data_IF_650845861229
#
_entry.id   IF_650845861229
#
_cell.length_a   1.000
_cell.length_b   1.000
_cell.length_c   1.000
_cell.angle_alpha   90.00
_cell.angle_beta   90.00
_cell.angle_gamma   90.00
#
_symmetry.space_group_name_H-M   'P 1'
#
loop_
_entity.id
_entity.type
_entity.pdbx_description
1 polymer ?
#
# COMPACT_ATOMS: atom_id res chain seq x y z
N UNK A 1 1.82 -12.37 -2.03
CA UNK A 1 1.78 -11.49 -3.31
C UNK A 1 3.18 -11.59 -4.05
N UNK A 2 3.43 -12.03 -5.13
CA UNK A 2 4.60 -12.01 -5.96
C UNK A 2 4.55 -10.72 -7.09
N UNK A 3 3.77 -9.95 -7.51
CA UNK A 3 4.08 -8.37 -8.33
C UNK A 3 2.74 -7.59 -7.19
N UNK A 4 3.09 -6.07 -7.05
CA UNK A 4 2.41 -5.46 -6.56
C UNK A 4 2.50 -3.79 -7.69
N UNK A 5 1.66 -3.28 -8.00
CA UNK A 5 1.58 -1.77 -8.66
C UNK A 5 0.56 -0.63 -7.92
N UNK A 6 1.14 0.38 -7.89
CA UNK A 6 0.60 1.51 -6.94
C UNK A 6 -0.05 2.35 -8.25
N UNK A 7 0.54 2.54 -9.47
CA UNK A 7 0.22 3.14 -10.11
C UNK A 7 1.48 4.22 -11.31
N UNK A 8 2.41 3.68 -10.69
CA UNK A 8 3.54 4.72 -11.78
C UNK A 8 4.16 3.90 -12.60
N UNK A 9 3.97 2.08 -12.80
CA UNK A 9 4.47 1.20 -13.75
C UNK A 9 3.23 0.61 -14.43
N UNK A 10 3.59 0.40 -16.07
CA UNK A 10 2.81 -0.63 -16.78
C UNK A 10 2.74 -1.40 -15.91
N UNK A 11 1.20 -2.49 -16.53
CA UNK A 11 1.55 -3.84 -16.39
C UNK A 11 1.89 -4.34 -17.93
N UNK A 12 2.98 -4.31 -17.66
CA UNK A 12 4.15 -5.07 -18.77
C UNK A 12 5.49 -6.01 -17.70
N UNK A 13 6.28 -6.94 -17.73
CA UNK A 13 7.36 -7.72 -17.67
C UNK A 13 8.55 -6.82 -16.56
N UNK A 14 8.56 -5.73 -17.54
CA UNK A 14 9.11 -4.72 -17.11
C UNK A 14 9.36 -3.28 -15.68
N UNK A 15 7.63 -3.41 -16.24
CA UNK A 15 7.14 -2.41 -14.80
C UNK A 15 7.34 -1.04 -15.51
N UNK A 16 7.83 -0.63 -16.88
CA UNK A 16 8.25 0.31 -17.30
C UNK A 16 7.44 1.82 -16.90
N UNK A 17 8.11 2.87 -16.35
CA UNK A 17 7.54 3.77 -15.93
C UNK A 17 6.46 4.57 -16.44
N UNK A 18 5.59 4.62 -15.88
CA UNK A 18 3.72 5.41 -16.62
C UNK A 18 3.23 6.06 -16.23
N UNK A 19 3.23 7.63 -16.09
CA UNK A 19 3.17 8.06 -15.12
C UNK A 19 1.09 8.53 -14.81
N UNK A 20 0.71 7.64 -15.79
CA UNK A 20 -0.43 7.51 -16.14
C UNK A 20 -1.83 6.09 -15.83
N UNK A 21 -0.26 4.75 -15.28
CA UNK A 21 -0.80 3.70 -15.12
C UNK A 21 -1.82 3.50 -13.53
N UNK A 22 -1.85 4.26 -12.58
CA UNK A 22 -2.87 4.90 -11.30
C UNK A 22 -3.78 5.10 -12.01
N UNK A 23 -4.37 5.25 -13.45
CA UNK A 23 -5.86 5.44 -13.91
C UNK A 23 -6.79 4.16 -13.96
N UNK A 24 -6.34 2.93 -14.32
CA UNK A 24 -6.23 1.56 -14.50
C UNK A 24 -6.58 0.74 -12.84
N UNK A 25 -5.82 1.50 -12.29
CA UNK A 25 -5.51 1.08 -10.81
C UNK A 25 -6.71 0.90 -9.62
N UNK A 26 -7.48 0.78 -8.84
CA UNK A 26 -8.27 0.89 -8.00
C UNK A 26 -9.75 0.34 -8.39
N UNK A 27 -10.86 0.79 -7.62
CA UNK A 27 -11.94 0.75 -7.32
C UNK A 27 -13.03 2.14 -7.56
N UNK A 28 -13.93 2.55 -7.76
CA UNK A 28 -15.28 3.34 -7.68
C UNK A 28 -15.52 3.50 -6.32
N UNK A 29 -14.75 3.85 -5.29
CA UNK A 29 -14.87 3.61 -3.91
C UNK A 29 -16.08 4.76 -3.16
N UNK A 30 -16.37 5.68 -3.80
CA UNK A 30 -16.98 6.79 -3.45
C UNK A 30 -18.20 6.69 -4.18
N UNK A 31 -18.74 5.88 -5.04
CA UNK A 31 -19.53 5.96 -6.26
C UNK A 31 -20.21 7.47 -7.23
N UNK A 32 -18.79 8.13 -7.04
CA UNK A 32 -18.76 9.45 -7.91
C UNK A 32 -18.09 9.01 -9.35
N UNK A 33 -18.27 10.15 -9.96
CA UNK A 33 -17.26 9.88 -10.88
C UNK A 33 -16.75 11.69 -11.25
N UNK A 34 -15.47 11.89 -10.65
CA UNK A 34 -15.19 13.51 -10.91
C UNK A 34 -14.17 13.52 -12.09
N UNK A 35 -14.43 14.70 -12.97
CA UNK A 35 -13.57 14.95 -13.43
C UNK A 35 -12.72 14.39 -14.44
N UNK A 36 -13.01 13.21 -14.52
CA UNK A 36 -12.68 12.30 -16.10
C UNK A 36 -13.57 12.17 -16.93
N UNK A 37 -13.04 13.22 -18.62
CA UNK A 37 -13.43 13.13 -20.05
C UNK A 37 -13.75 11.66 -20.11
N UNK A 38 -13.47 10.36 -19.48
CA UNK A 38 -13.64 9.12 -19.72
C UNK A 38 -14.13 8.02 -18.59
N UNK A 39 -15.04 9.06 -18.21
CA UNK A 39 -15.78 8.85 -17.39
C UNK A 39 -16.96 8.59 -17.85
N UNK A 40 -17.69 7.84 -18.77
CA UNK A 40 -18.78 7.81 -19.20
C UNK A 40 -19.52 6.88 -18.22
N UNK A 41 -20.35 7.18 -17.46
CA UNK A 41 -21.71 6.36 -17.04
C UNK A 41 -22.51 6.91 -17.82
N UNK A 42 -23.15 5.55 -18.08
CA UNK A 42 -24.40 5.40 -19.06
C UNK A 42 -24.73 6.99 -19.12
N UNK A 43 -24.92 8.07 -20.44
CA UNK A 43 -25.45 9.22 -20.62
C UNK A 43 -25.22 10.54 -19.56
N UNK A 44 -24.47 10.27 -18.59
CA UNK A 44 -24.21 11.75 -18.11
C UNK A 44 -22.68 11.85 -17.75
N UNK A 45 -22.56 13.73 -18.15
CA UNK A 45 -21.12 13.88 -17.87
C UNK A 45 -21.32 14.20 -16.21
N UNK A 46 -21.05 13.44 -15.42
CA UNK A 46 -21.45 13.54 -13.56
C UNK A 46 -20.36 14.21 -13.60
N UNK A 47 -20.11 15.41 -13.57
CA UNK A 47 -19.24 15.71 -12.29
C UNK A 47 -19.96 16.25 -10.95
N UNK A 48 -20.04 15.18 -10.56
CA UNK A 48 -20.72 14.71 -9.43
C UNK A 48 -19.44 13.85 -8.21
N UNK A 49 -19.23 15.26 -7.52
CA UNK A 49 -17.97 14.57 -6.01
C UNK A 49 -18.88 14.26 -5.31
N UNK A 50 -18.43 12.80 -4.74
CA UNK A 50 -18.77 12.56 -3.43
C UNK A 50 -18.48 13.29 -2.41
N UNK A 51 -18.09 14.31 -2.09
CA UNK A 51 -17.23 15.23 -1.28
C UNK A 51 -16.43 16.62 -1.41
N UNK A 52 -16.82 17.71 -0.77
CA UNK A 52 -16.08 18.88 -0.92
C UNK A 52 -14.92 18.96 -0.80
N UNK A 53 -13.85 18.91 -2.12
CA UNK A 53 -12.52 19.00 -2.37
C UNK A 53 -12.29 20.49 -2.18
N UNK A 54 -11.10 21.04 -1.51
CA UNK A 54 -11.10 22.65 -1.60
C UNK A 54 -10.30 23.60 -2.09
N UNK A 55 -9.52 22.47 -3.22
CA UNK A 55 -7.83 23.14 -4.08
C UNK A 55 -7.86 22.40 -5.58
N UNK A 56 -7.73 21.24 -5.68
CA UNK A 56 -7.84 20.89 -7.01
C UNK A 56 -8.71 19.81 -6.93
N UNK A 57 -9.44 20.25 -8.35
CA UNK A 57 -10.45 18.55 -8.49
C UNK A 57 -9.80 17.36 -8.71
N UNK A 58 -9.70 16.93 -7.82
CA UNK A 58 -9.14 14.98 -7.73
C UNK A 58 -10.15 14.35 -9.12
N UNK A 59 -9.15 13.90 -10.35
CA UNK A 59 -10.03 13.39 -10.85
C UNK A 59 -9.99 11.84 -10.89
N UNK A 60 -10.94 11.19 -11.09
CA UNK A 60 -10.92 9.79 -11.28
C UNK A 60 -10.18 8.88 -12.54
N UNK A 61 -9.66 7.59 -12.24
CA UNK A 61 -9.32 7.00 -13.34
C UNK A 61 -10.14 6.71 -14.13
N UNK A 62 -9.53 5.54 -14.91
CA UNK A 62 -10.44 4.77 -16.14
C UNK A 62 -11.68 3.99 -15.49
N UNK A 63 -13.30 4.48 -15.78
CA UNK A 63 -14.20 3.78 -15.64
C UNK A 63 -14.44 4.72 -13.79
N UNK A 64 -14.33 5.68 -13.65
CA UNK A 64 -14.33 6.26 -12.54
C UNK A 64 -13.87 5.49 -10.98
N UNK A 65 -12.26 5.00 -11.29
CA UNK A 65 -11.41 4.28 -10.40
C UNK A 65 -10.98 5.42 -9.46
N UNK A 66 -10.61 5.17 -7.87
CA UNK A 66 -10.24 6.16 -7.30
C UNK A 66 -9.28 5.77 -6.96
N UNK A 67 -7.61 6.50 -6.90
CA UNK A 67 -6.67 5.92 -7.11
C UNK A 67 -5.91 7.11 -6.67
N UNK A 68 -6.25 8.61 -5.87
CA UNK A 68 -5.28 9.51 -5.06
C UNK A 68 -4.12 9.08 -5.31
N UNK A 69 -3.42 7.93 -4.30
CA UNK A 69 -1.99 7.73 -3.93
C UNK A 69 -1.68 7.64 -5.06
N UNK A 70 -1.75 6.70 -5.95
CA UNK A 70 -1.41 6.59 -7.09
C UNK A 70 -0.92 7.04 -8.02
N UNK A 71 -1.35 8.21 -8.22
CA UNK A 71 -0.90 9.46 -8.51
C UNK A 71 0.33 10.55 -7.60
N UNK A 72 0.60 9.92 -6.40
CA UNK A 72 1.31 10.45 -6.12
C UNK A 72 2.93 9.67 -5.97
N UNK A 73 3.08 8.71 -6.22
CA UNK A 73 4.21 8.15 -6.35
C UNK A 73 5.04 8.94 -7.66
N UNK A 74 4.71 9.12 -8.38
CA UNK A 74 5.49 10.01 -9.64
C UNK A 74 6.25 11.41 -8.61
N UNK A 75 4.91 11.61 -7.96
CA UNK A 75 5.38 13.31 -7.15
C UNK A 75 6.02 13.23 -6.29
N UNK A 76 6.23 12.14 -5.36
CA UNK A 76 7.44 12.24 -4.29
C UNK A 76 8.34 12.26 -4.77
N UNK A 77 8.64 11.83 -5.84
CA UNK A 77 10.19 12.31 -6.88
C UNK A 77 10.17 13.64 -6.77
N UNK A 78 9.49 14.23 -6.30
CA UNK A 78 9.42 15.80 -6.61
C UNK A 78 10.63 16.88 -5.43
N UNK A 79 10.51 16.00 -4.76
CA UNK A 79 11.44 16.42 -3.24
C UNK A 79 12.02 15.74 -3.25
N UNK A 80 13.95 16.55 -3.09
CA UNK A 80 15.07 15.20 -3.32
C UNK A 80 15.07 14.43 -1.90
N UNK A 81 14.55 15.10 -0.74
CA UNK A 81 14.50 14.38 0.35
C UNK A 81 13.49 13.35 0.94
N UNK A 82 12.31 13.73 0.33
CA UNK A 82 11.32 12.57 -0.12
C UNK A 82 11.54 11.70 -0.97
N UNK A 83 12.07 11.82 -2.38
CA UNK A 83 12.61 11.56 -3.17
C UNK A 83 13.95 10.19 -2.43
N UNK A 84 15.00 10.58 -1.75
CA UNK A 84 15.95 9.85 -1.12
C UNK A 84 15.14 9.24 -0.56
N UNK A 85 14.06 9.15 0.79
CA UNK A 85 13.37 8.65 1.22
C UNK A 85 12.32 7.22 0.43
N UNK A 86 11.69 7.94 -0.65
CA UNK A 86 11.16 7.24 -1.67
C UNK A 86 11.35 7.04 -2.56
N UNK A 87 13.22 7.35 -3.00
CA UNK A 87 13.30 6.94 -3.82
C UNK A 87 13.83 5.60 -4.52
N UNK A 88 12.74 4.49 -4.21
CA UNK A 88 12.18 3.10 -4.65
C UNK A 88 11.13 3.30 -5.23
N UNK A 89 11.35 2.74 -7.00
CA UNK A 89 10.61 2.49 -8.15
C UNK A 89 9.90 1.54 -7.78
N UNK A 90 8.58 1.66 -8.20
CA UNK A 90 7.89 0.12 -8.34
C UNK A 90 8.87 -1.14 -8.68
N UNK A 91 9.94 -0.79 -9.53
CA UNK A 91 10.20 -2.10 -9.66
C UNK A 91 11.15 -2.58 -8.36
N UNK A 92 11.66 -1.68 -7.68
CA UNK A 92 12.65 -1.86 -6.54
C UNK A 92 11.87 -2.27 -5.50
N UNK A 93 10.51 -2.08 -5.85
CA UNK A 93 9.47 -2.91 -4.61
C UNK A 93 9.49 -4.12 -5.12
N UNK A 94 8.79 -4.21 -6.26
CA UNK A 94 8.63 -5.50 -6.96
C UNK A 94 9.65 -6.41 -6.95
N UNK A 95 11.18 -5.80 -6.83
CA UNK A 95 12.72 -6.39 -7.04
C UNK A 95 12.77 -7.32 -5.12
N UNK A 96 12.46 -6.56 -4.28
CA UNK A 96 12.30 -6.72 -2.83
C UNK A 96 11.36 -7.93 -2.82
N UNK A 97 10.04 -8.03 -3.24
CA UNK A 97 9.05 -9.23 -2.89
C UNK A 97 9.83 -10.34 -3.71
N UNK A 98 10.16 -10.30 -5.03
CA UNK A 98 10.78 -11.09 -6.07
C UNK A 98 12.11 -12.08 -5.23
N UNK A 99 12.88 -11.49 -4.47
CA UNK A 99 14.14 -12.17 -4.05
C UNK A 99 13.21 -12.51 -2.56
N UNK A 100 11.87 -12.22 -2.13
CA UNK A 100 11.46 -12.43 -0.97
C UNK A 100 12.34 -12.21 0.59
N UNK A 101 12.30 -10.70 0.16
CA UNK A 101 13.21 -9.72 1.25
C UNK A 101 11.63 -9.36 1.89
N UNK A 102 10.64 -8.93 1.47
CA UNK A 102 8.93 -8.14 2.11
C UNK A 102 8.44 -9.25 1.45
N UNK A 103 7.12 -9.34 2.48
CA UNK A 103 5.61 -10.09 1.40
C UNK A 103 4.28 -9.82 2.15
N UNK A 104 3.57 -9.87 1.11
CA UNK A 104 2.09 -10.28 1.84
C UNK A 104 1.49 -11.79 1.67
N UNK A 105 0.71 -12.21 2.33
CA UNK A 105 0.70 -13.04 2.09
C UNK A 105 -1.07 -13.42 2.43
N UNK A 106 -1.71 -13.77 1.55
CA UNK A 106 -3.68 -14.43 1.68
C UNK A 106 -3.51 -15.68 1.73
N UNK A 107 -4.05 -16.05 2.91
CA UNK A 107 -4.91 -17.24 3.31
C UNK A 107 -6.32 -17.23 2.64
N UNK A 108 -6.53 -17.87 1.29
CA UNK A 108 -7.90 -18.34 0.87
C UNK A 108 -8.42 -19.95 1.73
N UNK A 109 -9.28 -20.02 2.69
CA UNK A 109 -9.47 -21.25 3.29
C UNK A 109 -11.11 -20.97 3.09
N UNK A 110 -11.81 -22.57 3.20
CA UNK A 110 -13.11 -22.84 2.95
C UNK A 110 -13.39 -22.65 1.76
N UNK A 111 -12.64 -22.57 0.64
CA UNK A 111 -13.11 -22.42 -1.09
C UNK A 111 -13.21 -23.92 -1.46
N UNK A 112 -14.16 -23.92 -2.48
CA UNK A 112 -14.91 -25.41 -3.16
C UNK A 112 -14.24 -25.38 -4.17
N UNK A 113 -12.89 -24.63 -4.24
CA UNK A 113 -12.78 -24.99 -5.91
C UNK A 113 -13.42 -24.45 -7.35
N UNK A 114 -14.58 -24.54 -6.73
CA UNK A 114 -15.60 -23.83 -8.33
C UNK A 114 -15.74 -22.43 -8.44
N UNK A 115 -16.12 -21.99 -9.36
CA UNK A 115 -15.99 -20.39 -9.67
C UNK A 115 -17.45 -19.99 -9.77
N UNK A 116 -18.16 -20.50 -8.05
CA UNK A 116 -18.68 -19.55 -7.81
C UNK A 116 -18.81 -20.91 -6.18
N UNK A 117 -18.61 -19.45 -5.33
CA UNK A 117 -18.65 -20.38 -3.77
C UNK A 117 -18.99 -18.79 -2.81
N UNK A 118 -20.01 -19.17 -1.91
CA UNK A 118 -20.58 -17.98 -1.37
C UNK A 118 -20.33 -17.89 0.19
N UNK A 119 -19.05 -18.95 0.46
CA UNK A 119 -18.63 -19.15 1.90
C UNK A 119 -17.15 -19.59 2.10
N UNK A 120 -16.09 -18.07 1.95
CA UNK A 120 -14.30 -18.40 1.70
C UNK A 120 -14.16 -17.25 2.88
N UNK A 121 -13.30 -18.06 3.44
CA UNK A 121 -12.30 -16.75 4.09
C UNK A 121 -11.37 -16.71 3.79
N UNK A 122 -10.99 -14.98 4.06
CA UNK A 122 -9.76 -14.78 3.42
C UNK A 122 -9.21 -14.03 4.95
N UNK A 123 -7.99 -14.39 5.11
CA UNK A 123 -7.01 -14.33 5.77
C UNK A 123 -5.76 -13.24 5.58
N UNK A 124 -5.29 -11.69 5.81
CA UNK A 124 -3.52 -11.16 5.53
C UNK A 124 -3.19 -11.15 6.24
N UNK A 125 -1.99 -11.74 6.26
CA UNK A 125 -0.79 -11.68 6.80
C UNK A 125 0.65 -10.81 6.22
N UNK A 126 1.26 -10.09 7.01
CA UNK A 126 2.99 -9.87 6.72
C UNK A 126 3.75 -10.40 6.97
N UNK A 127 4.33 -10.54 5.92
CA UNK A 127 5.64 -11.17 6.28
C UNK A 127 6.82 -10.91 5.88
N UNK A 128 7.73 -10.96 6.53
CA UNK A 128 8.69 -10.46 6.76
C UNK A 128 10.04 -10.77 5.71
N UNK A 129 9.91 -11.58 4.57
CA UNK A 129 10.55 -12.17 3.55
C UNK A 129 10.59 -13.91 4.16
N UNK A 130 11.18 -14.50 3.02
CA UNK A 130 11.80 -15.90 3.28
C UNK A 130 12.74 -15.89 3.98
N UNK A 131 12.80 -17.35 4.59
CA UNK A 131 14.26 -18.01 5.14
C UNK A 131 15.66 -17.77 4.52
N UNK A 132 15.63 -17.90 3.45
CA UNK A 132 16.30 -18.00 2.26
C UNK A 132 16.13 -17.14 1.27
N UNK A 133 17.23 -15.98 1.09
CA UNK A 133 17.24 -15.51 0.00
C UNK A 133 18.11 -15.74 -1.63
N UNK A 134 17.63 -15.20 -2.90
CA UNK A 134 18.27 -15.80 -4.17
C UNK A 134 19.88 -15.06 -3.71
N UNK A 135 20.92 -15.71 -4.25
CA UNK A 135 21.95 -14.92 -4.80
C UNK A 135 22.48 -13.82 -5.60
N UNK A 136 21.04 -13.51 -6.31
CA UNK A 136 21.08 -12.09 -6.88
C UNK A 136 20.75 -10.84 -6.39
N UNK A 137 20.91 -9.60 -6.93
CA UNK A 137 20.56 -8.63 -5.47
C UNK A 137 19.52 -7.46 -6.60
N UNK A 138 19.17 -7.01 -5.86
CA UNK A 138 18.24 -5.56 -6.72
C UNK A 138 19.64 -4.77 -6.68
N UNK A 139 19.56 -3.92 -7.83
CA UNK A 139 20.31 -2.91 -8.30
C UNK A 139 19.57 -1.90 -7.92
N UNK A 140 19.15 -0.61 -7.29
CA UNK A 140 17.66 0.52 -7.82
C UNK A 140 19.09 1.28 -8.87
N UNK A 141 18.05 1.77 -10.00
CA UNK A 141 18.82 2.93 -10.64
C UNK A 141 19.15 2.38 -11.95
N UNK A 142 19.43 1.65 -12.44
CA UNK A 142 20.57 0.84 -13.63
C UNK A 142 19.59 -0.68 -13.39
N UNK A 143 19.46 -0.95 -14.89
CA UNK A 143 19.22 -2.18 -15.74
C UNK A 143 20.35 -3.05 -15.02
N UNK A 144 20.82 -2.76 -14.40
CA UNK A 144 22.43 -3.50 -14.05
C UNK A 144 22.29 -4.68 -12.92
N UNK A 145 21.67 -5.80 -12.37
CA UNK A 145 21.62 -6.65 -11.78
C UNK A 145 20.21 -7.72 -11.44
N UNK A 146 19.27 -6.54 -12.45
CA UNK A 146 17.96 -7.50 -12.16
C UNK A 146 18.13 -8.99 -13.83
N UNK A 147 17.80 -9.83 -13.83
CA UNK A 147 18.10 -10.79 -14.74
C UNK A 147 17.15 -10.38 -15.67
N UNK A 148 17.10 -10.26 -16.58
CA UNK A 148 16.28 -9.69 -18.00
C UNK A 148 14.79 -10.61 -18.28
N UNK A 149 15.09 -12.04 -17.22
CA UNK A 149 13.96 -12.82 -16.94
C UNK A 149 13.51 -13.41 -15.61
N UNK A 150 14.08 -12.28 -14.75
CA UNK A 150 13.79 -12.13 -13.16
C UNK A 150 12.41 -12.48 -12.71
N UNK A 151 11.26 -12.36 -13.87
CA UNK A 151 9.82 -12.21 -13.50
C UNK A 151 10.20 -14.14 -13.58
N UNK A 152 10.46 -15.00 -14.40
CA UNK A 152 10.95 -16.55 -14.45
C UNK A 152 11.55 -16.84 -13.64
N UNK A 153 12.33 -15.89 -13.11
CA UNK A 153 13.68 -16.74 -11.89
C UNK A 153 12.60 -16.65 -10.45
N UNK A 154 11.68 -16.10 -10.31
CA UNK A 154 11.02 -15.49 -9.09
C UNK A 154 10.09 -17.10 -8.87
N UNK A 155 10.66 -18.11 -9.12
CA UNK A 155 10.21 -19.23 -8.85
C UNK A 155 10.74 -19.61 -7.20
N UNK A 156 9.39 -18.97 -6.64
CA UNK A 156 9.42 -19.53 -5.32
C UNK A 156 8.76 -20.99 -5.31
N UNK A 157 10.00 -21.70 -5.17
CA UNK A 157 10.12 -22.95 -4.57
C UNK A 157 9.07 -22.85 -3.81
N UNK A 158 7.52 -24.21 -3.93
CA UNK A 158 6.29 -24.56 -3.23
C UNK A 158 7.23 -25.06 -2.09
N UNK A 159 8.49 -24.91 -1.46
CA UNK A 159 9.03 -25.51 -0.26
C UNK A 159 9.76 -24.30 0.54
N UNK A 160 9.61 -22.84 -0.34
CA UNK A 160 10.17 -21.88 0.64
C UNK A 160 9.21 -21.22 1.73
N UNK A 161 9.88 -21.41 2.78
CA UNK A 161 8.48 -21.02 3.66
C UNK A 161 9.00 -19.63 4.17
N UNK A 162 8.07 -19.14 4.24
CA UNK A 162 8.09 -17.27 4.57
C UNK A 162 8.00 -16.96 5.97
N UNK A 163 8.62 -16.61 6.05
CA UNK A 163 8.30 -15.98 7.38
C UNK A 163 6.81 -15.33 7.79
N UNK A 164 6.22 -15.07 8.64
CA UNK A 164 4.94 -14.07 9.08
C UNK A 164 5.04 -13.26 10.61
N UNK A 165 4.80 -12.15 10.17
CA UNK A 165 4.84 -11.11 11.35
C UNK A 165 3.95 -11.55 12.26
N UNK A 166 4.43 -11.80 13.85
CA UNK A 166 3.34 -11.65 14.62
C UNK A 166 2.23 -10.93 15.11
N UNK A 167 2.61 -9.71 14.68
CA UNK A 167 1.82 -8.32 14.85
C UNK A 167 0.82 -8.94 13.90
N UNK A 168 0.66 -9.66 12.78
CA UNK A 168 -0.18 -10.11 12.31
C UNK A 168 -1.13 -10.64 12.64
N UNK A 169 -1.21 -11.41 13.33
CA UNK A 169 -1.76 -12.84 14.37
C UNK A 169 -2.68 -12.14 14.87
N UNK A 170 -3.65 -12.87 15.27
CA UNK A 170 -5.03 -12.12 15.76
C UNK A 170 -4.64 -12.66 17.52
N UNK A 171 -4.68 -12.00 18.13
CA UNK A 171 -4.80 -11.90 19.92
C UNK A 171 -5.72 -13.33 20.20
N UNK A 172 -6.81 -13.93 20.01
CA UNK A 172 -7.16 -14.80 20.29
C UNK A 172 -7.50 -16.37 19.72
N UNK A 173 -6.11 -16.49 18.45
CA UNK A 173 -6.07 -17.45 17.63
C UNK A 173 -5.65 -18.42 18.63
N UNK A 174 -6.36 -19.42 18.79
CA UNK A 174 -6.61 -20.77 19.64
C UNK A 174 -5.16 -21.36 18.76
N UNK A 175 -4.93 -22.55 19.63
CA UNK A 175 -3.50 -23.37 18.98
C UNK A 175 -3.93 -24.19 17.99
N UNK A 176 -3.61 -24.02 16.90
CA UNK A 176 -3.65 -24.03 15.51
C UNK A 176 -2.82 -25.28 14.85
N UNK A 177 -1.91 -26.01 15.95
CA UNK A 177 -1.08 -26.57 15.61
C UNK A 177 -0.30 -26.36 14.79
N UNK A 178 -0.05 -26.94 13.56
CA UNK A 178 0.98 -26.69 12.28
C UNK A 178 0.79 -25.38 11.64
N UNK A 179 -0.78 -25.61 11.52
CA UNK A 179 -1.19 -24.37 10.54
C UNK A 179 -0.93 -22.95 10.94
N UNK A 180 -1.28 -22.13 10.07
CA UNK A 180 -0.72 -20.65 10.51
C UNK A 180 -2.41 -20.19 11.62
N UNK A 181 -2.42 -19.65 12.27
CA UNK A 181 -3.54 -19.21 12.77
C UNK A 181 -3.75 -17.91 12.37
N UNK A 182 -5.05 -17.65 12.66
CA UNK A 182 -6.00 -16.77 12.37
C UNK A 182 -5.75 -15.09 12.05
N UNK A 183 -5.39 -14.53 11.10
CA UNK A 183 -5.21 -12.90 11.28
C UNK A 183 -5.58 -12.66 11.54
N UNK A 184 -5.07 -11.25 12.51
CA UNK A 184 -5.58 -10.01 12.64
C UNK A 184 -6.74 -9.68 11.90
N UNK A 185 -6.11 -9.14 11.03
CA UNK A 185 -7.59 -9.16 9.64
C UNK A 185 -7.85 -9.79 8.54
N UNK A 186 -8.68 -10.06 8.40
CA UNK A 186 -9.69 -11.19 8.01
C UNK A 186 -10.99 -10.66 7.46
N UNK A 187 -11.36 -11.58 6.42
CA UNK A 187 -13.01 -11.49 5.83
C UNK A 187 -13.05 -12.94 6.23
N UNK A 188 -14.45 -13.33 7.35
CA UNK A 188 -14.69 -14.33 7.33
C UNK A 188 -16.15 -15.06 6.47
N UNK A 189 -16.43 -13.70 5.61
CA UNK A 189 -17.54 -14.40 4.67
C UNK A 189 -17.31 -13.21 3.43
N UNK A 190 -16.22 -13.50 2.82
CA UNK A 190 -15.92 -13.28 1.54
C UNK A 190 -16.19 -14.82 0.54
N UNK A 191 -16.27 -14.13 -0.60
CA UNK A 191 -17.30 -15.26 -1.92
C UNK A 191 -16.19 -15.57 -3.05
N UNK A 192 -16.69 -15.70 -3.82
CA UNK A 192 -16.10 -16.66 -5.18
C UNK A 192 -17.39 -16.18 -6.55
N UNK A 193 -16.95 -15.49 -7.16
CA UNK A 193 -18.19 -15.65 -8.12
C UNK A 193 -17.63 -15.16 -9.61
N UNK A 194 -17.46 -15.98 -10.37
CA UNK A 194 -17.00 -16.45 -12.12
C UNK A 194 -15.31 -16.86 -11.93
N UNK A 195 -14.99 -17.02 -10.63
CA UNK A 195 -13.62 -17.14 -10.38
C UNK A 195 -12.71 -15.87 -10.05
N UNK A 196 -13.70 -14.68 -9.57
CA UNK A 196 -13.29 -13.79 -8.78
C UNK A 196 -13.39 -13.99 -7.55
N UNK A 197 -11.97 -13.86 -6.87
CA UNK A 197 -12.48 -14.16 -5.54
C UNK A 197 -13.24 -12.16 -4.62
N UNK A 198 -14.01 -12.64 -3.77
CA UNK A 198 -13.85 -10.82 -3.15
C UNK A 198 -14.18 -10.79 -1.86
N UNK A 199 -13.42 -10.10 -1.21
CA UNK A 199 -13.39 -9.92 0.39
C UNK A 199 -13.10 -8.71 0.51
N UNK A 200 -13.91 -8.03 2.11
CA UNK A 200 -14.07 -6.72 2.54
C UNK A 200 -12.83 -6.79 3.80
N UNK A 201 -12.16 -5.80 3.40
CA UNK A 201 -11.61 -5.60 4.69
C UNK A 201 -11.73 -5.03 5.82
N UNK A 202 -11.29 -5.73 6.38
CA UNK A 202 -11.72 -5.02 8.20
C UNK A 202 -11.68 -3.17 8.49
N UNK A 203 -12.02 -2.30 8.90
CA UNK A 203 -11.20 -1.30 9.14
C UNK A 203 -10.56 -1.25 9.93
N UNK A 204 -8.88 -0.28 9.64
CA UNK A 204 -7.51 -0.34 9.80
C UNK A 204 -7.14 -1.50 9.94
N UNK A 205 -7.40 -2.17 8.13
CA UNK A 205 -6.75 -3.83 8.09
C UNK A 205 -5.06 -2.57 7.60
N UNK A 206 -4.00 -3.12 8.11
CA UNK A 206 -2.55 -2.92 7.76
C UNK A 206 -1.57 -3.86 6.69
N UNK A 207 -1.38 -3.19 5.45
CA UNK A 207 -0.21 -3.51 4.80
C UNK A 207 0.69 -3.63 4.95
N UNK A 208 1.70 -4.18 5.77
CA UNK A 208 2.96 -3.97 5.81
C UNK A 208 3.87 -4.82 4.65
N UNK A 209 4.28 -3.63 3.96
CA UNK A 209 5.92 -3.61 3.25
C UNK A 209 7.26 -3.80 3.94
N UNK A 210 7.52 -5.17 4.53
CA UNK A 210 8.33 -4.69 5.49
C UNK A 210 9.33 -5.67 5.51
N UNK A 211 10.90 -6.19 5.73
CA UNK A 211 11.31 -6.91 5.81
C UNK A 211 12.49 -6.48 6.49
N UNK A 212 13.22 -7.48 7.47
CA UNK A 212 14.70 -7.10 8.68
C UNK A 212 16.07 -6.98 7.04
N UNK A 213 15.65 -7.56 6.32
CA UNK A 213 17.12 -7.74 5.21
C UNK A 213 16.38 -7.09 3.71
N UNK A 214 15.28 -6.06 3.20
CA UNK A 214 14.91 -5.55 2.56
C UNK A 214 15.89 -4.26 2.39
N UNK A 215 15.98 -3.96 1.04
CA UNK A 215 17.03 -3.62 0.17
C UNK A 215 16.23 -1.73 0.42
N UNK A 216 14.66 -2.12 0.29
CA UNK A 216 13.40 -0.83 0.58
C UNK A 216 13.43 -0.54 1.56
N UNK A 217 13.00 0.80 2.02
CA UNK A 217 12.16 1.05 3.42
C UNK A 217 11.32 0.37 3.70
N UNK A 218 10.51 -0.06 5.36
CA UNK A 218 9.35 -0.71 5.31
C UNK A 218 8.35 0.51 5.39
N UNK A 219 7.24 -0.01 4.87
CA UNK A 219 5.90 0.79 4.90
C UNK A 219 5.14 0.37 5.07
N UNK A 220 3.94 1.18 5.76
CA UNK A 220 2.71 0.35 6.25
C UNK A 220 1.37 1.72 5.63
N UNK A 221 0.68 0.50 5.01
CA UNK A 221 -0.36 1.25 4.64
C UNK A 221 -2.04 0.77 5.78
N UNK A 222 -2.28 1.53 5.98
CA UNK A 222 -3.16 1.64 7.08
C UNK A 222 -4.75 2.06 5.89
N UNK A 223 -5.48 0.71 5.82
CA UNK A 223 -6.54 0.99 5.14
C UNK A 223 -7.98 1.22 5.69
N UNK A 224 -9.27 2.00 5.15
CA UNK A 224 -10.47 1.67 5.74
C UNK A 224 -11.26 1.45 4.37
N UNK A 225 -12.69 1.00 4.87
CA UNK A 225 -13.02 0.55 3.30
C UNK A 225 -12.68 -0.49 2.56
N UNK A 226 -11.77 -1.50 3.01
CA UNK A 226 -10.87 -1.71 1.54
C UNK A 226 -11.69 -2.81 0.92
N UNK A 227 -11.14 -2.80 -0.06
CA UNK A 227 -11.98 -4.31 -0.83
C UNK A 227 -10.63 -5.11 -1.66
N UNK A 228 -10.97 -6.02 -1.84
CA UNK A 228 -9.70 -7.03 -2.17
C UNK A 228 -10.37 -7.70 -3.62
N UNK A 229 -10.11 -8.19 -4.74
CA UNK A 229 -10.33 -8.65 -5.54
C UNK A 229 -9.25 -9.29 -6.48
N UNK A 230 -9.80 -10.33 -6.47
CA UNK A 230 -8.64 -11.14 -7.67
C UNK A 230 -9.66 -12.51 -8.23
N UNK A 231 -8.61 -12.69 -9.58
CA UNK A 231 -9.46 -14.12 -10.47
C UNK A 231 -8.18 -14.95 -9.91
N UNK A 232 -9.07 -16.21 -9.40
CA UNK A 232 -8.13 -17.57 -8.60
C UNK A 232 -8.17 -18.41 -10.16
N UNK A 233 -6.79 -18.58 -10.64
CA UNK A 233 -6.37 -19.39 -11.08
C UNK A 233 -6.01 -20.92 -10.71
N UNK A 234 -6.17 -22.32 -11.35
CA UNK A 234 -5.40 -23.41 -10.80
C UNK A 234 -4.47 -23.50 -12.28
N UNK A 235 -3.49 -23.88 -12.06
CA UNK A 235 -2.76 -24.08 -12.81
C UNK A 235 -2.11 -25.74 -13.33
N UNK A 236 -1.73 -26.26 -14.63
CA UNK A 236 -1.49 -27.33 -14.59
C UNK A 236 -0.85 -28.42 -13.65
N UNK A 237 -0.09 -27.56 -13.06
CA UNK A 237 0.34 -28.14 -11.77
C UNK A 237 -0.29 -28.21 -10.13
N UNK A 238 -1.20 -28.45 -10.39
CA UNK A 238 -2.04 -27.97 -9.35
C UNK A 238 -2.14 -26.84 -8.35
N UNK A 239 -0.78 -26.27 -8.64
CA UNK A 239 -0.70 -24.84 -8.05
C UNK A 239 -1.67 -23.66 -8.10
N UNK A 240 -1.97 -22.59 -7.03
CA UNK A 240 -2.85 -21.34 -7.65
C UNK A 240 -2.40 -20.29 -8.10
N UNK A 241 -2.70 -19.48 -8.28
CA UNK A 241 -2.44 -18.30 -8.46
C UNK A 241 -3.61 -16.93 -8.62
N UNK A 242 -3.35 -15.86 -7.87
CA UNK A 242 -4.03 -14.81 -7.88
C UNK A 242 -3.27 -13.92 -9.13
N UNK A 243 -4.45 -13.80 -10.04
CA UNK A 243 -4.18 -12.89 -11.67
C UNK A 243 -5.34 -11.67 -11.59
N UNK A 244 -4.99 -10.33 -11.90
CA UNK A 244 -5.71 -9.48 -12.56
C UNK A 244 -6.37 -9.17 -10.75
N UNK A 245 -5.35 -8.95 -9.45
CA UNK A 245 -5.82 -8.70 -8.34
C UNK A 245 -6.02 -7.16 -8.05
N UNK A 246 -6.56 -6.94 -7.33
CA UNK A 246 -6.79 -5.30 -7.22
C UNK A 246 -6.98 -5.56 -5.40
N UNK A 247 -6.54 -4.37 -4.33
CA UNK A 247 -6.77 -3.95 -3.66
C UNK A 247 -6.88 -2.48 -3.65
N UNK A 248 -8.11 -1.93 -3.04
CA UNK A 248 -8.55 -0.55 -2.99
C UNK A 248 -9.04 -0.40 -1.67
N UNK A 249 -9.25 0.78 -0.98
CA UNK A 249 -9.61 1.65 -0.01
C UNK A 249 -9.29 3.01 0.43
N UNK A 250 -9.62 3.41 1.50
CA UNK A 250 -8.72 4.89 1.64
C UNK A 250 -7.99 5.04 2.99
N UNK A 251 -7.49 6.05 2.91
CA UNK A 251 -6.52 6.16 4.01
C UNK A 251 -6.26 7.67 4.20
N UNK A 252 -6.16 7.70 5.65
CA UNK A 252 -5.94 9.03 6.21
C UNK A 252 -4.72 9.91 6.22
N UNK A 253 -4.94 11.28 5.51
CA UNK A 253 -3.65 11.77 5.68
C UNK A 253 -2.98 12.00 6.91
N UNK A 254 -3.71 11.36 8.15
CA UNK A 254 -2.52 11.73 9.77
C UNK A 254 -1.92 9.63 9.73
N UNK A 255 -2.24 8.89 8.80
CA UNK A 255 -2.16 7.63 8.24
C UNK A 255 -0.79 7.37 7.92
N UNK A 256 -0.85 8.06 6.44
CA UNK A 256 0.50 8.27 6.13
C UNK A 256 1.58 8.50 6.89
N UNK A 257 1.20 10.13 7.12
CA UNK A 257 2.24 10.74 7.79
C UNK A 257 2.93 9.85 9.10
N UNK A 258 2.52 8.79 9.74
CA UNK A 258 2.47 7.86 10.64
C UNK A 258 3.17 7.12 9.90
N UNK A 259 2.88 6.40 8.77
CA UNK A 259 3.67 5.54 8.45
C UNK A 259 5.09 6.08 7.65
N UNK A 260 5.44 7.60 7.41
CA UNK A 260 6.38 8.23 7.08
C UNK A 260 6.93 8.61 8.11
N UNK A 261 6.64 8.81 9.11
CA UNK A 261 7.48 8.70 10.31
C UNK A 261 8.30 7.69 11.29
N UNK A 262 7.45 6.47 10.51
CA UNK A 262 7.97 5.03 10.81
C UNK A 262 9.35 4.60 10.20
N UNK A 263 9.70 5.58 9.18
CA UNK A 263 10.75 5.31 8.27
C UNK A 263 11.97 6.64 7.80
N UNK A 264 11.09 7.62 9.46
CA UNK A 264 12.13 8.40 9.29
C UNK A 264 11.87 9.63 9.04
N UNK A 265 11.15 9.98 7.99
CA UNK A 265 10.44 11.38 7.79
C UNK A 265 9.80 12.40 8.55
N UNK A 266 10.56 12.97 9.31
CA UNK A 266 9.93 13.50 10.60
C UNK A 266 10.14 15.06 10.42
N UNK A 267 9.29 15.94 11.19
CA UNK A 267 8.78 17.39 11.15
C UNK A 267 10.35 18.19 11.06
N UNK A 268 11.37 17.45 11.76
CA UNK A 268 12.71 18.47 11.65
C UNK A 268 13.26 18.31 10.30
N UNK A 269 12.31 17.82 9.58
CA UNK A 269 13.01 17.80 7.50
C UNK A 269 12.04 18.84 7.16
N UNK A 270 11.34 19.99 8.10
CA UNK A 270 11.10 21.52 7.64
C UNK A 270 10.06 21.34 6.44
N UNK A 271 10.99 22.11 5.76
CA UNK A 271 9.97 21.99 4.56
C UNK A 271 9.60 20.95 3.75
N UNK A 272 9.94 20.06 3.47
CA UNK A 272 9.45 18.96 2.99
C UNK A 272 8.68 18.02 3.37
N UNK A 273 8.62 18.31 4.89
CA UNK A 273 7.36 17.68 5.81
C UNK A 273 6.39 18.49 5.95
N UNK A 274 6.50 19.86 5.69
CA UNK A 274 5.25 20.64 5.34
C UNK A 274 4.27 20.77 3.91
N UNK A 275 5.34 21.02 3.13
CA UNK A 275 4.96 19.99 1.63
C UNK A 275 4.21 19.07 1.58
N UNK A 276 4.41 17.88 2.02
CA UNK A 276 3.56 16.48 2.39
C UNK A 276 2.38 16.73 3.01
N UNK A 277 2.56 17.32 3.85
CA UNK A 277 1.58 17.51 4.79
C UNK A 277 -0.04 18.60 4.31
N UNK A 278 0.63 19.89 3.34
CA UNK A 278 0.31 20.65 2.36
C UNK A 278 -0.58 19.73 1.44
N UNK A 279 0.21 18.97 0.51
CA UNK A 279 -0.21 17.85 0.00
C UNK A 279 -1.27 16.78 0.09
N UNK A 280 -1.05 16.24 1.28
CA UNK A 280 -1.98 15.31 1.64
C UNK A 280 -3.27 15.82 1.55
N UNK A 281 -3.47 16.82 2.53
CA UNK A 281 -3.99 17.64 2.52
C UNK A 281 -5.14 18.16 1.62
N UNK A 282 -4.55 18.95 0.74
CA UNK A 282 -5.21 19.61 -0.40
C UNK A 282 -5.57 18.19 -1.77
N UNK A 283 -5.33 17.21 -1.38
CA UNK A 283 -5.78 15.81 -2.23
C UNK A 283 -6.27 15.30 -1.51
N UNK A 284 -6.88 15.51 -1.07
CA UNK A 284 -8.30 14.81 -0.60
C UNK A 284 -9.47 14.42 -1.53
N UNK A 285 -9.67 13.14 -1.45
CA UNK A 285 -10.62 12.87 -2.66
C UNK A 285 -12.22 12.37 -2.22
N UNK A 286 -12.04 11.90 -0.73
CA UNK A 286 -13.31 10.58 -0.81
C UNK A 286 -13.31 10.98 0.84
N UNK A 287 -14.23 9.65 1.74
CA UNK A 287 -14.60 10.16 2.61
C UNK A 287 -14.28 8.51 3.45
N UNK A 288 -13.54 9.21 4.83
CA UNK A 288 -12.80 7.68 5.77
C UNK A 288 -14.20 6.31 5.84
N UNK A 289 -15.12 6.98 6.62
CA UNK A 289 -16.22 5.94 6.96
C UNK A 289 -17.47 5.72 6.41
N UNK A 290 -17.31 6.50 4.97
CA UNK A 290 -19.07 6.39 4.29
C UNK A 290 -18.39 6.06 2.72
N UNK A 291 -19.86 5.43 1.83
CA UNK A 291 -19.67 5.51 0.60
C UNK A 291 -20.83 6.17 0.04
N UNK A 292 -21.51 6.99 1.19
CA UNK A 292 -22.43 7.48 0.77
C UNK A 292 -22.02 9.20 -0.05
N UNK A 293 -22.76 10.05 -0.83
CA UNK A 293 -22.22 11.13 -1.73
C UNK A 293 -22.62 11.83 -0.55
N UNK A 294 -21.28 12.95 -0.33
CA UNK A 294 -21.95 14.02 0.48
C UNK A 294 -21.39 15.37 0.29
N UNK A 295 -21.58 15.79 -1.15
CA UNK A 295 -21.30 16.82 -2.01
C UNK A 295 -20.77 18.33 -1.05
N UNK A 296 -21.46 18.45 0.00
CA UNK A 296 -21.30 19.70 0.93
C UNK A 296 -20.00 19.29 1.96
N UNK A 297 -19.68 17.98 2.37
CA UNK A 297 -18.64 17.50 3.33
C UNK A 297 -17.64 17.85 2.79
N UNK A 298 -16.47 18.65 3.78
CA UNK A 298 -14.92 18.11 3.16
C UNK A 298 -14.82 16.97 3.14
N UNK A 299 -14.24 16.18 2.09
CA UNK A 299 -12.96 15.02 2.13
C UNK A 299 -12.13 15.09 2.89
N UNK A 300 -11.81 13.81 4.04
CA UNK A 300 -11.00 13.90 4.98
C UNK A 300 -9.90 12.49 4.66
N UNK A 301 -10.12 12.17 3.52
CA UNK A 301 -9.26 10.86 3.18
C UNK A 301 -8.51 10.75 1.95
N UNK A 302 -7.72 10.25 1.33
CA UNK A 302 -7.33 9.74 -0.21
C UNK A 302 -7.51 8.13 -0.35
N UNK A 303 -8.19 8.08 -1.79
CA UNK A 303 -8.17 6.73 -1.90
C UNK A 303 -6.92 5.89 -2.75
N UNK A 304 -6.75 4.67 -2.18
CA UNK A 304 -5.84 3.97 -2.98
C UNK A 304 -6.08 3.05 -3.42
N UNK A 305 -5.32 2.39 -4.40
CA UNK A 305 -5.34 1.50 -5.47
C UNK A 305 -4.29 0.40 -5.73
N UNK A 306 -3.81 -0.95 -5.26
CA UNK A 306 -2.87 -1.47 -5.70
C UNK A 306 -3.18 -2.76 -6.72
N UNK A 307 -2.95 -2.81 -7.22
CA UNK A 307 -2.91 -4.27 -7.80
C UNK A 307 -1.48 -4.87 -8.00
N UNK A 308 -2.41 -6.14 -7.94
CA UNK A 308 -1.14 -7.26 -7.60
C UNK A 308 -1.24 -9.09 -8.17
N UNK A 309 -0.54 -9.43 -8.63
CA UNK A 309 -0.34 -10.85 -8.48
C UNK A 309 -0.02 -11.43 -7.37
N UNK A 310 -0.22 -13.09 -7.14
CA UNK A 310 0.21 -13.89 -6.11
C UNK A 310 -0.12 -14.93 -6.87
N UNK A 311 1.29 -15.91 -6.21
CA UNK A 311 1.86 -17.05 -6.27
C UNK A 311 1.32 -17.99 -4.78
N UNK A 312 1.17 -18.98 -4.70
CA UNK A 312 0.92 -20.17 -4.27
C UNK A 312 2.31 -20.00 -3.31
N UNK A 313 2.60 -20.24 -1.89
CA UNK A 313 3.39 -19.85 -0.77
C UNK A 313 3.14 -20.45 0.39
N UNK A 314 4.16 -21.48 1.16
CA UNK A 314 4.52 -22.14 2.26
C UNK A 314 4.31 -20.97 3.46
N UNK A 315 3.56 -21.55 4.39
CA UNK A 315 4.06 -20.61 5.88
C UNK A 315 2.76 -21.39 6.82
N UNK A 316 3.63 -21.72 8.02
CA UNK A 316 3.11 -22.60 9.43
C UNK A 316 3.17 -22.05 10.32
N UNK A 317 2.86 -22.47 11.41
CA UNK A 317 2.71 -21.65 12.52
C UNK A 317 4.23 -21.49 13.01
N UNK A 318 5.41 -22.49 12.70
CA UNK A 318 6.81 -22.07 13.30
C UNK A 318 7.01 -21.01 12.35
N UNK A 319 7.10 -20.95 11.75
CA UNK A 319 7.31 -19.58 10.62
C UNK A 319 6.94 -18.22 11.25
N UNK A 320 6.51 -18.28 12.34
CA UNK A 320 5.46 -16.64 13.19
C UNK A 320 7.30 -16.32 13.84
N UNK A 321 7.39 -15.08 13.47
CA UNK A 321 8.65 -14.41 14.14
C UNK A 321 8.12 -12.85 14.60
N UNK A 322 8.28 -12.50 15.74
CA UNK A 322 8.87 -11.10 16.52
C UNK A 322 9.70 -10.21 15.60
N UNK A 323 8.90 -9.43 14.73
CA UNK A 323 9.76 -8.16 14.51
C UNK A 323 9.67 -7.18 15.04
N UNK A 324 10.70 -6.06 14.48
CA UNK A 324 10.88 -4.80 15.50
C UNK A 324 10.03 -3.55 15.07
N UNK A 325 9.37 -3.06 16.17
CA UNK A 325 8.90 -1.96 16.03
C UNK A 325 9.30 -1.01 15.22
N UNK A 326 8.80 -0.24 14.27
CA UNK A 326 9.80 1.10 13.47
C UNK A 326 9.50 1.49 14.45
N UNK A 327 11.10 2.80 14.66
CA UNK A 327 11.50 3.61 15.23
C UNK A 327 10.77 4.82 14.95
N UNK A 328 9.78 5.04 15.79
CA UNK A 328 9.23 6.64 15.41
C UNK A 328 10.38 7.78 15.49
N UNK A 329 9.85 8.99 15.24
CA UNK A 329 10.93 9.95 14.98
C UNK A 329 11.48 10.21 16.50
N UNK A 330 12.32 10.90 16.82
CA UNK A 330 12.69 11.32 18.10
C UNK A 330 11.91 12.54 18.92
N UNK A 331 11.11 11.53 19.63
CA UNK A 331 10.30 12.62 20.79
C UNK A 331 11.59 14.11 21.44
N UNK A 332 10.54 14.81 21.13
CA UNK A 332 11.46 15.71 22.01
C UNK A 332 11.63 15.92 23.60
N UNK A 333 12.65 16.29 23.68
CA UNK A 333 12.98 15.79 25.17
C UNK A 333 12.43 16.32 26.20
N UNK A 334 11.31 17.16 25.97
CA UNK A 334 10.15 17.66 27.16
C UNK A 334 9.04 17.31 26.61
N UNK A 335 7.86 16.55 26.75
CA UNK A 335 6.72 16.71 26.74
C UNK A 335 5.84 17.71 26.93
N UNK A 336 6.16 18.95 27.39
CA UNK A 336 5.82 20.49 27.58
C UNK A 336 6.10 21.34 26.63
N UNK A 337 7.50 21.12 25.72
CA UNK A 337 7.42 22.16 24.73
C UNK A 337 7.55 21.05 23.59
N UNK A 338 6.48 22.04 22.52
CA UNK A 338 5.84 21.86 20.97
C UNK A 338 7.16 21.21 20.90
N UNK A 339 7.03 20.54 20.02
CA UNK A 339 8.21 20.16 19.23
C UNK A 339 8.87 20.96 18.59
N UNK A 340 10.51 21.06 18.67
CA UNK A 340 10.99 22.02 18.05
C UNK A 340 10.92 22.08 16.22
N UNK A 341 9.31 22.37 16.29
CA UNK A 341 9.01 22.64 14.83
C UNK A 341 9.81 23.44 14.06
N UNK A 342 9.61 23.45 12.73
CA UNK A 342 10.28 24.44 11.93
C UNK A 342 9.76 25.49 12.37
N UNK A 343 10.56 26.85 12.11
CA UNK A 343 10.01 28.14 12.01
C UNK A 343 9.83 28.47 10.58
N UNK A 344 8.61 28.41 10.39
CA UNK A 344 8.19 28.97 8.82
C UNK A 344 7.90 30.29 8.60
N UNK A 345 8.39 31.28 8.00
CA UNK A 345 8.08 32.78 8.09
C UNK A 345 6.65 32.78 7.82
N UNK A 346 5.71 34.01 8.38
CA UNK A 346 4.61 34.60 7.67
C UNK A 346 4.25 34.25 6.32
N UNK A 347 3.21 33.45 6.08
CA UNK A 347 2.89 33.12 4.24
C UNK A 347 2.40 34.20 3.83
N UNK A 348 2.70 35.96 4.56
CA UNK A 348 2.53 36.84 4.14
C UNK A 348 3.97 37.50 3.24
N UNK A 349 5.26 37.46 4.07
CA UNK A 349 6.52 37.30 3.95
C UNK A 349 7.44 36.19 2.89
N UNK A 350 6.50 34.89 3.05
CA UNK A 350 7.15 33.70 1.65
C UNK A 350 8.81 33.52 2.60
N UNK A 351 9.23 32.34 2.51
CA UNK A 351 10.31 32.06 2.74
C UNK A 351 10.41 30.32 3.03
N UNK A 352 11.78 30.25 3.26
CA UNK A 352 11.63 28.37 3.62
C UNK A 352 11.39 28.45 5.02
N UNK A 353 10.34 27.45 5.36
CA UNK A 353 10.76 26.82 7.04
C UNK A 353 12.22 26.69 7.31
N UNK A 354 12.62 26.38 8.33
CA UNK A 354 13.87 26.62 9.14
C UNK A 354 13.79 26.28 10.35
N UNK A 355 15.37 25.07 10.31
CA UNK A 355 14.89 24.89 11.93
C UNK A 355 15.46 26.27 13.08
N UNK A 356 15.25 26.31 14.03
CA UNK A 356 15.52 27.31 15.24
C UNK A 356 17.11 27.54 15.14
N UNK A 357 17.61 28.68 14.68
CA UNK A 357 19.12 28.62 15.05
C UNK A 357 19.76 28.44 16.46
N UNK A 358 19.84 27.58 17.28
CA UNK A 358 20.14 26.68 18.50
C UNK A 358 19.88 25.38 18.58
N UNK A 359 18.74 24.55 17.47
CA UNK A 359 18.96 23.03 17.57
C UNK A 359 20.18 22.59 17.55
N UNK A 360 21.36 22.65 18.35
CA UNK A 360 22.48 21.82 18.01
C UNK A 360 23.07 20.87 18.23
N UNK A 361 23.28 19.57 18.09
CA UNK A 361 23.90 18.56 18.20
C UNK A 361 23.97 17.56 19.83
N UNK A 362 23.33 17.28 19.88
CA UNK A 362 23.43 15.82 20.98
C UNK A 362 24.16 14.78 20.54
N UNK A 363 25.42 13.99 20.53
CA UNK A 363 25.90 13.08 19.96
C UNK A 363 25.16 11.73 20.79
#
# INVERSE_FOLDING_TARGET
MSRMRFGNAKDDPQLSEDGTAWQSIGFDIDKSCTGSATCKVDDATVEDQACKNSVLLPYDGDNCRDNQIGKLFPIAALSPQVGALFGVSELDWNCALWRGEIGVILRVSDYNEQPNDNSVRVDIYTSIGRQALPNWTCTSGTNGGVPSDWYKQAQWLETAHWTVAKRSIALNSGDAGTALPNAKFADPAAFVRNGYLYAKLPAGTEIWLDGERAHVPGFRILMNRGLLVGKLFKQQDDTWKIKEGTIGGVVLPSDILKAFREIGFCENMCQDYQNVVGYLNTNQDTLSNTDAKLPNTPCDSLSIGIAFEALEATATAGDIVNVKTPVDCPQPKNASAPPQGCVCPDPKVGGPCVLPEGGVDGG
#
